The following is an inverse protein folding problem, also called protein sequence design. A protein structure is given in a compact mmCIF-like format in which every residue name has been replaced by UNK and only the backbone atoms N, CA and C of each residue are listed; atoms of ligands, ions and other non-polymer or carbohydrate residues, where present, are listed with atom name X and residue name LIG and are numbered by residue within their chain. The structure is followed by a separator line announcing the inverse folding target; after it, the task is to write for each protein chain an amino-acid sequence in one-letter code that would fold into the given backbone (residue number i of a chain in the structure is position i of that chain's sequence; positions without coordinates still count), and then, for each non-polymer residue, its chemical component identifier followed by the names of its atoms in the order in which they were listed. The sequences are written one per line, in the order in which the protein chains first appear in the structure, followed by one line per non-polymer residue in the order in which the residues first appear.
data_IF_369777805226
#
_entry.id   IF_369777805226
#
_cell.length_a   1.000
_cell.length_b   1.000
_cell.length_c   1.000
_cell.angle_alpha   90.00
_cell.angle_beta   90.00
_cell.angle_gamma   90.00
#
_symmetry.space_group_name_H-M   'P 1'
#
loop_
_entity.id
_entity.type
_entity.pdbx_description
1 polymer ?
2 non-polymer ?
3 non-polymer ?
4 non-polymer ?
5 water ?
#
# COMPACT_ATOMS: atom_id res chain seq x y z
N UNK A 2 15.33 -10.57 -5.74
CA UNK A 2 14.64 -11.70 -6.40
C UNK A 2 13.49 -12.20 -5.54
N UNK A 3 12.49 -12.79 -6.17
CA UNK A 3 11.41 -13.48 -5.44
C UNK A 3 11.39 -14.94 -5.84
N UNK A 4 11.01 -15.80 -4.89
CA UNK A 4 10.88 -17.22 -5.16
C UNK A 4 12.09 -17.82 -5.84
N UNK A 5 13.26 -17.62 -5.24
CA UNK A 5 14.48 -18.24 -5.74
C UNK A 5 15.21 -18.96 -4.62
N UNK A 6 15.98 -19.98 -4.98
CA UNK A 6 16.68 -20.78 -3.97
C UNK A 6 17.16 -19.91 -2.82
N UNK A 7 16.80 -20.30 -1.61
CA UNK A 7 17.15 -19.54 -0.43
C UNK A 7 18.24 -20.23 0.38
N UNK A 8 19.29 -19.48 0.70
CA UNK A 8 20.36 -19.97 1.56
C UNK A 8 19.83 -20.08 3.01
N UNK A 9 20.55 -20.81 3.84
CA UNK A 9 20.22 -20.96 5.25
C UNK A 9 20.36 -19.63 5.99
N UNK A 10 19.53 -19.43 7.01
CA UNK A 10 19.71 -18.32 7.94
C UNK A 10 20.95 -18.58 8.81
N UNK A 11 21.64 -17.52 9.24
CA UNK A 11 22.73 -17.72 10.20
C UNK A 11 22.18 -18.03 11.59
N UNK A 12 23.03 -18.51 12.49
CA UNK A 12 22.69 -18.60 13.92
C UNK A 12 22.22 -17.25 14.41
N UNK A 13 21.09 -17.24 15.10
CA UNK A 13 20.52 -16.03 15.70
C UNK A 13 20.07 -16.30 17.13
N UNK A 14 20.28 -15.34 18.03
CA UNK A 14 19.82 -15.44 19.42
C UNK A 14 18.67 -14.45 19.62
N UNK A 15 17.49 -14.98 19.92
CA UNK A 15 16.30 -14.16 20.16
C UNK A 15 15.35 -14.93 21.07
N UNK A 16 14.39 -14.22 21.70
CA UNK A 16 13.45 -14.89 22.60
C UNK A 16 12.65 -15.98 21.91
N UNK A 17 12.48 -17.11 22.58
CA UNK A 17 11.71 -18.22 22.06
C UNK A 17 10.24 -17.82 21.90
N UNK A 18 9.63 -18.15 20.73
CA UNK A 18 8.17 -17.96 20.62
C UNK A 18 7.44 -18.77 21.67
N UNK A 19 6.35 -18.22 22.19
CA UNK A 19 5.59 -18.84 23.26
C UNK A 19 4.27 -19.41 22.74
N UNK A 20 4.24 -20.73 22.54
CA UNK A 20 3.05 -21.41 21.98
C UNK A 20 1.77 -21.14 22.76
N UNK A 21 1.87 -21.08 24.09
CA UNK A 21 0.70 -20.94 24.96
C UNK A 21 0.46 -19.50 25.46
N UNK A 22 1.02 -18.53 24.73
CA UNK A 22 0.75 -17.11 24.98
C UNK A 22 0.40 -16.41 23.67
N UNK A 23 -0.83 -15.85 23.56
CA UNK A 23 -1.16 -15.12 22.33
C UNK A 23 -0.25 -13.90 22.19
N UNK A 24 0.14 -13.57 20.95
CA UNK A 24 1.00 -12.41 20.75
C UNK A 24 0.23 -11.09 20.92
N UNK A 25 -1.07 -11.12 20.66
CA UNK A 25 -1.98 -10.01 20.99
C UNK A 25 -3.27 -10.60 21.56
N UNK A 26 -3.79 -9.97 22.61
CA UNK A 26 -5.04 -10.39 23.24
C UNK A 26 -6.21 -9.45 22.90
N UNK A 27 -5.91 -8.37 22.18
CA UNK A 27 -6.88 -7.30 21.92
C UNK A 27 -7.29 -7.15 20.46
N UNK A 28 -6.59 -7.84 19.55
CA UNK A 28 -6.85 -7.71 18.12
C UNK A 28 -6.77 -9.07 17.41
N UNK A 29 -7.40 -9.15 16.25
CA UNK A 29 -7.26 -10.29 15.33
C UNK A 29 -5.93 -10.19 14.58
N UNK A 30 -5.10 -11.24 14.67
CA UNK A 30 -3.76 -11.23 14.03
C UNK A 30 -3.62 -12.16 12.81
N UNK A 31 -4.69 -12.85 12.47
CA UNK A 31 -4.73 -13.67 11.26
C UNK A 31 -6.15 -13.63 10.68
N UNK A 32 -6.26 -13.49 9.35
CA UNK A 32 -7.58 -13.52 8.71
C UNK A 32 -8.13 -14.94 8.65
N UNK A 33 -9.43 -15.11 8.36
CA UNK A 33 -9.99 -16.46 8.21
C UNK A 33 -9.46 -17.25 6.98
N UNK A 34 -8.71 -16.60 6.09
CA UNK A 34 -8.03 -17.32 5.01
C UNK A 34 -6.52 -17.43 5.30
N UNK A 35 -6.17 -17.29 6.57
CA UNK A 35 -4.80 -17.51 7.08
C UNK A 35 -3.74 -16.53 6.53
N UNK A 36 -4.17 -15.29 6.31
CA UNK A 36 -3.23 -14.19 6.02
C UNK A 36 -2.92 -13.45 7.33
N UNK A 37 -1.63 -13.26 7.65
CA UNK A 37 -1.31 -12.45 8.83
C UNK A 37 -1.90 -11.05 8.73
N UNK A 38 -2.38 -10.53 9.86
CA UNK A 38 -2.71 -9.13 10.01
C UNK A 38 -1.58 -8.50 10.83
N UNK A 39 -0.88 -7.55 10.21
CA UNK A 39 0.39 -7.04 10.73
C UNK A 39 0.19 -5.92 11.77
N UNK A 40 0.42 -6.28 13.04
CA UNK A 40 0.42 -5.36 14.18
C UNK A 40 1.76 -5.46 14.89
N UNK A 41 2.15 -4.39 15.60
CA UNK A 41 3.32 -4.48 16.47
C UNK A 41 3.10 -5.58 17.50
N UNK A 42 4.14 -6.40 17.71
CA UNK A 42 4.05 -7.57 18.60
C UNK A 42 3.85 -8.90 17.89
N UNK A 43 3.49 -8.84 16.60
CA UNK A 43 3.31 -10.08 15.83
C UNK A 43 4.60 -10.59 15.16
N UNK A 44 5.58 -9.71 14.97
CA UNK A 44 6.77 -10.07 14.18
C UNK A 44 8.08 -9.72 14.85
N UNK A 45 9.09 -10.56 14.60
CA UNK A 45 10.47 -10.29 14.93
C UNK A 45 11.17 -9.73 13.67
N UNK A 46 11.44 -8.43 13.68
CA UNK A 46 12.00 -7.76 12.50
C UNK A 46 13.41 -8.25 12.15
N UNK A 47 14.15 -8.76 13.13
CA UNK A 47 15.49 -9.28 12.85
C UNK A 47 15.44 -10.53 11.98
N UNK A 48 14.51 -11.44 12.27
CA UNK A 48 14.35 -12.63 11.46
C UNK A 48 13.89 -12.24 10.04
N UNK A 49 12.91 -11.34 9.96
CA UNK A 49 12.39 -10.95 8.66
C UNK A 49 13.42 -10.22 7.80
N UNK A 50 14.19 -9.31 8.41
CA UNK A 50 15.27 -8.64 7.69
C UNK A 50 16.28 -9.63 7.10
N UNK A 51 16.65 -10.65 7.87
CA UNK A 51 17.55 -11.71 7.39
C UNK A 51 16.96 -12.42 6.17
N UNK A 52 15.71 -12.85 6.28
CA UNK A 52 15.05 -13.56 5.19
C UNK A 52 15.03 -12.74 3.90
N UNK A 53 14.64 -11.47 3.99
CA UNK A 53 14.52 -10.62 2.80
C UNK A 53 15.88 -10.12 2.27
N UNK A 54 16.83 -9.85 3.16
CA UNK A 54 18.16 -9.43 2.68
C UNK A 54 18.87 -10.56 1.95
N UNK A 55 18.68 -11.79 2.42
CA UNK A 55 19.31 -12.95 1.76
C UNK A 55 18.76 -13.19 0.36
N UNK A 56 17.62 -12.58 0.05
CA UNK A 56 17.02 -12.69 -1.28
C UNK A 56 17.32 -11.45 -2.12
N UNK A 57 18.12 -10.54 -1.54
CA UNK A 57 18.49 -9.27 -2.18
C UNK A 57 17.25 -8.52 -2.71
N UNK A 58 16.29 -8.36 -1.82
CA UNK A 58 14.99 -7.75 -2.16
C UNK A 58 15.10 -6.27 -2.51
N UNK A 59 14.46 -5.90 -3.62
CA UNK A 59 14.31 -4.50 -4.01
C UNK A 59 12.84 -4.12 -3.94
N UNK A 60 12.57 -3.01 -3.26
CA UNK A 60 11.20 -2.52 -3.09
C UNK A 60 10.99 -1.21 -3.83
N UNK A 61 9.99 -1.19 -4.70
CA UNK A 61 9.55 0.05 -5.36
C UNK A 61 8.46 0.73 -4.56
N UNK A 62 8.54 2.06 -4.49
CA UNK A 62 7.51 2.86 -3.82
C UNK A 62 6.98 3.87 -4.82
N UNK A 63 5.69 3.78 -5.13
CA UNK A 63 5.06 4.70 -6.07
C UNK A 63 4.29 5.80 -5.36
N UNK A 64 4.38 7.01 -5.89
CA UNK A 64 3.67 8.12 -5.32
C UNK A 64 3.32 9.11 -6.44
N UNK A 65 2.12 9.66 -6.37
CA UNK A 65 1.66 10.63 -7.36
C UNK A 65 1.63 12.03 -6.77
N UNK A 66 2.26 12.96 -7.47
CA UNK A 66 2.33 14.34 -7.01
C UNK A 66 1.92 15.23 -8.18
N UNK A 67 0.61 15.37 -8.33
CA UNK A 67 0.03 16.06 -9.48
C UNK A 67 -0.49 17.42 -9.02
N UNK A 68 -0.23 18.44 -9.83
CA UNK A 68 -0.65 19.81 -9.54
C UNK A 68 -0.11 20.28 -8.17
N UNK A 69 -0.99 20.73 -7.27
CA UNK A 69 -0.56 21.31 -6.00
C UNK A 69 0.07 20.31 -5.03
N UNK A 70 -0.11 19.02 -5.30
CA UNK A 70 0.38 17.98 -4.39
C UNK A 70 1.89 17.79 -4.39
N UNK A 71 2.58 18.46 -5.32
CA UNK A 71 4.05 18.47 -5.31
C UNK A 71 4.59 19.01 -3.99
N UNK A 72 3.81 19.87 -3.31
CA UNK A 72 4.22 20.45 -2.04
C UNK A 72 4.45 19.42 -0.93
N UNK A 73 3.87 18.23 -1.09
CA UNK A 73 3.97 17.18 -0.08
C UNK A 73 5.21 16.31 -0.23
N UNK A 74 5.91 16.42 -1.36
CA UNK A 74 7.00 15.51 -1.68
C UNK A 74 8.18 15.58 -0.72
N UNK A 75 8.57 16.78 -0.30
CA UNK A 75 9.77 16.93 0.53
C UNK A 75 9.66 16.14 1.83
N UNK A 76 8.57 16.37 2.57
CA UNK A 76 8.36 15.67 3.85
C UNK A 76 8.16 14.16 3.63
N UNK A 77 7.41 13.80 2.59
CA UNK A 77 7.15 12.40 2.29
C UNK A 77 8.47 11.65 2.11
N UNK A 78 9.34 12.18 1.25
CA UNK A 78 10.60 11.53 0.90
C UNK A 78 11.62 11.55 2.04
N UNK A 79 11.74 12.68 2.74
CA UNK A 79 12.67 12.76 3.86
C UNK A 79 12.32 11.79 4.99
N UNK A 80 11.03 11.64 5.28
CA UNK A 80 10.60 10.72 6.32
C UNK A 80 10.68 9.26 5.84
N UNK A 81 10.43 9.03 4.55
CA UNK A 81 10.65 7.69 3.98
C UNK A 81 12.11 7.26 4.16
N UNK A 82 13.04 8.20 3.99
CA UNK A 82 14.45 7.92 4.18
C UNK A 82 14.76 7.46 5.59
N UNK A 83 14.01 7.96 6.57
CA UNK A 83 14.23 7.59 7.96
C UNK A 83 13.58 6.26 8.36
N UNK A 84 12.49 5.89 7.70
CA UNK A 84 11.61 4.83 8.19
C UNK A 84 11.24 3.70 7.24
N UNK A 85 11.38 3.92 5.93
CA UNK A 85 10.86 2.94 4.95
C UNK A 85 11.95 2.01 4.43
N UNK A 86 11.86 0.73 4.79
CA UNK A 86 12.74 -0.32 4.24
C UNK A 86 14.22 -0.03 4.39
N UNK A 87 14.61 0.64 5.49
CA UNK A 87 16.02 0.98 5.69
C UNK A 87 16.87 -0.29 5.78
N UNK A 88 17.95 -0.32 4.99
CA UNK A 88 18.83 -1.48 4.91
C UNK A 88 18.63 -2.31 3.65
N UNK A 89 17.51 -2.07 2.97
CA UNK A 89 17.15 -2.79 1.74
C UNK A 89 17.24 -1.87 0.54
N UNK A 90 17.26 -2.44 -0.66
CA UNK A 90 17.28 -1.66 -1.90
C UNK A 90 15.90 -1.05 -2.12
N UNK A 91 15.86 0.26 -2.37
CA UNK A 91 14.59 0.97 -2.60
C UNK A 91 14.68 1.80 -3.87
N UNK A 92 13.61 1.77 -4.66
CA UNK A 92 13.49 2.61 -5.84
C UNK A 92 12.19 3.40 -5.71
N UNK A 93 12.30 4.72 -5.54
CA UNK A 93 11.14 5.60 -5.50
C UNK A 93 10.74 5.94 -6.94
N UNK A 94 9.44 5.92 -7.21
CA UNK A 94 8.92 6.37 -8.49
C UNK A 94 7.93 7.50 -8.23
N UNK A 95 8.31 8.71 -8.65
CA UNK A 95 7.48 9.89 -8.46
C UNK A 95 6.80 10.24 -9.77
N UNK A 96 5.48 10.02 -9.81
CA UNK A 96 4.66 10.39 -10.96
C UNK A 96 4.21 11.83 -10.78
N UNK A 97 4.53 12.69 -11.76
CA UNK A 97 4.21 14.12 -11.64
C UNK A 97 4.00 14.79 -12.98
N UNK A 98 3.21 15.86 -12.98
CA UNK A 98 3.09 16.74 -14.16
C UNK A 98 4.12 17.88 -14.13
N UNK A 99 4.90 17.95 -13.05
CA UNK A 99 5.87 19.04 -12.88
C UNK A 99 7.24 18.50 -12.44
N UNK A 100 8.01 17.93 -13.39
CA UNK A 100 9.31 17.37 -13.00
C UNK A 100 10.24 18.34 -12.28
N UNK A 101 10.14 19.64 -12.59
CA UNK A 101 11.03 20.64 -11.99
C UNK A 101 10.67 20.99 -10.54
N UNK A 102 9.47 20.58 -10.11
CA UNK A 102 9.00 20.84 -8.76
C UNK A 102 9.35 19.73 -7.77
N UNK A 103 10.00 18.66 -8.26
CA UNK A 103 10.41 17.57 -7.37
C UNK A 103 11.63 18.03 -6.56
N UNK A 104 11.52 18.00 -5.21
CA UNK A 104 12.62 18.47 -4.36
C UNK A 104 13.84 17.56 -4.44
N UNK A 105 15.03 18.13 -4.26
CA UNK A 105 16.28 17.37 -4.22
C UNK A 105 16.48 16.80 -2.82
N UNK A 106 16.04 15.57 -2.61
CA UNK A 106 16.14 14.93 -1.30
C UNK A 106 17.36 14.00 -1.29
N UNK A 107 18.15 14.09 -0.23
CA UNK A 107 19.36 13.29 -0.09
C UNK A 107 18.99 11.85 0.28
N UNK A 108 19.50 10.89 -0.51
CA UNK A 108 19.12 9.50 -0.32
C UNK A 108 20.27 8.67 0.23
N UNK A 109 19.94 7.70 1.08
CA UNK A 109 20.93 6.76 1.61
C UNK A 109 21.44 5.81 0.53
N UNK A 110 22.53 5.11 0.83
CA UNK A 110 23.10 4.18 -0.14
C UNK A 110 22.10 3.08 -0.52
N UNK A 111 22.12 2.67 -1.80
CA UNK A 111 21.26 1.61 -2.31
C UNK A 111 19.83 2.05 -2.56
N UNK A 112 19.61 3.36 -2.58
CA UNK A 112 18.29 3.93 -2.75
C UNK A 112 18.33 4.93 -3.89
N UNK A 113 17.33 4.86 -4.77
CA UNK A 113 17.29 5.75 -5.94
C UNK A 113 15.88 6.26 -6.22
N UNK A 114 15.82 7.34 -6.99
CA UNK A 114 14.55 7.96 -7.31
C UNK A 114 14.46 8.24 -8.81
N UNK A 115 13.33 7.88 -9.40
CA UNK A 115 13.06 8.20 -10.79
C UNK A 115 11.83 9.07 -10.87
N UNK A 116 11.88 10.10 -11.71
CA UNK A 116 10.72 10.96 -11.96
C UNK A 116 10.05 10.52 -13.26
N UNK A 117 8.74 10.23 -13.17
CA UNK A 117 7.97 9.79 -14.32
C UNK A 117 6.95 10.87 -14.65
N UNK A 118 7.13 11.53 -15.79
CA UNK A 118 6.21 12.60 -16.18
C UNK A 118 4.92 12.01 -16.73
N UNK A 119 3.81 12.47 -16.19
CA UNK A 119 2.49 12.03 -16.66
C UNK A 119 1.59 13.25 -16.86
N UNK A 120 0.45 13.02 -17.51
CA UNK A 120 -0.52 14.09 -17.69
C UNK A 120 -1.32 14.35 -16.41
N UNK A 121 -1.77 15.58 -16.25
CA UNK A 121 -2.64 15.96 -15.15
C UNK A 121 -4.09 16.00 -15.63
N UNK A 122 -4.96 15.32 -14.88
CA UNK A 122 -6.41 15.42 -15.12
C UNK A 122 -6.98 16.58 -14.32
N UNK A 123 -8.10 17.14 -14.79
CA UNK A 123 -8.73 18.32 -14.17
C UNK A 123 -9.38 18.00 -12.82
N UNK A 124 -10.16 16.92 -12.79
CA UNK A 124 -10.87 16.52 -11.57
C UNK A 124 -9.97 15.72 -10.64
N UNK A 125 -9.97 16.05 -9.35
CA UNK A 125 -9.19 15.32 -8.35
C UNK A 125 -9.56 13.84 -8.32
N UNK A 126 -10.82 13.55 -8.62
CA UNK A 126 -11.32 12.17 -8.70
C UNK A 126 -10.63 11.38 -9.81
N UNK A 127 -10.45 12.02 -10.96
CA UNK A 127 -9.77 11.38 -12.10
C UNK A 127 -8.27 11.21 -11.88
N UNK A 128 -7.64 12.23 -11.29
CA UNK A 128 -6.24 12.12 -10.89
C UNK A 128 -6.05 10.88 -10.03
N UNK A 129 -6.92 10.72 -9.04
CA UNK A 129 -6.85 9.59 -8.10
C UNK A 129 -7.10 8.26 -8.80
N UNK A 130 -8.16 8.21 -9.60
CA UNK A 130 -8.57 6.97 -10.27
C UNK A 130 -7.56 6.50 -11.33
N UNK A 131 -7.01 7.45 -12.09
CA UNK A 131 -6.07 7.15 -13.16
C UNK A 131 -4.71 6.63 -12.68
N UNK A 132 -4.48 6.66 -11.37
CA UNK A 132 -3.30 6.01 -10.79
C UNK A 132 -3.26 4.52 -11.15
N UNK A 133 -4.43 3.89 -11.21
CA UNK A 133 -4.50 2.46 -11.52
C UNK A 133 -3.95 2.18 -12.92
N UNK A 134 -4.40 2.94 -13.92
CA UNK A 134 -3.91 2.82 -15.29
C UNK A 134 -2.40 3.08 -15.37
N UNK A 135 -1.95 4.12 -14.70
CA UNK A 135 -0.54 4.53 -14.78
C UNK A 135 0.39 3.52 -14.08
N UNK A 136 -0.02 3.03 -12.91
CA UNK A 136 0.76 1.99 -12.23
C UNK A 136 0.84 0.73 -13.10
N UNK A 137 -0.30 0.30 -13.65
CA UNK A 137 -0.33 -0.89 -14.50
C UNK A 137 0.59 -0.75 -15.71
N UNK A 138 0.53 0.41 -16.38
CA UNK A 138 1.35 0.67 -17.56
C UNK A 138 2.84 0.56 -17.24
N UNK A 139 3.24 1.12 -16.11
CA UNK A 139 4.64 1.11 -15.71
C UNK A 139 5.13 -0.23 -15.14
N UNK A 140 4.19 -1.05 -14.65
CA UNK A 140 4.54 -2.43 -14.29
C UNK A 140 5.22 -3.14 -15.50
N UNK A 141 4.76 -2.80 -16.70
CA UNK A 141 5.27 -3.36 -17.95
C UNK A 141 6.53 -2.64 -18.42
N UNK A 142 6.59 -1.33 -18.23
CA UNK A 142 7.71 -0.52 -18.72
C UNK A 142 8.99 -0.65 -17.89
N UNK A 143 8.86 -0.49 -16.58
CA UNK A 143 10.03 -0.44 -15.68
C UNK A 143 10.00 -1.46 -14.55
N UNK A 144 8.83 -1.64 -13.93
CA UNK A 144 8.80 -2.27 -12.61
C UNK A 144 9.20 -3.73 -12.61
N UNK A 145 8.79 -4.46 -13.65
CA UNK A 145 9.11 -5.89 -13.75
C UNK A 145 10.61 -6.17 -13.78
N UNK A 146 11.36 -5.25 -14.39
CA UNK A 146 12.81 -5.41 -14.51
C UNK A 146 13.59 -4.78 -13.35
N UNK A 147 12.94 -3.88 -12.60
CA UNK A 147 13.66 -3.10 -11.60
C UNK A 147 13.41 -3.41 -10.12
N UNK A 148 12.22 -3.90 -9.80
CA UNK A 148 11.89 -4.17 -8.39
C UNK A 148 11.23 -5.54 -8.21
N UNK A 149 11.23 -6.02 -6.98
CA UNK A 149 10.57 -7.29 -6.64
C UNK A 149 9.15 -7.07 -6.13
N UNK A 150 8.99 -6.03 -5.32
CA UNK A 150 7.70 -5.66 -4.74
C UNK A 150 7.41 -4.21 -5.03
N UNK A 151 6.11 -3.88 -5.10
CA UNK A 151 5.66 -2.50 -5.25
C UNK A 151 4.78 -2.12 -4.07
N UNK A 152 4.99 -0.92 -3.56
CA UNK A 152 4.17 -0.33 -2.51
C UNK A 152 3.61 0.96 -3.08
N UNK A 153 2.29 1.10 -3.07
CA UNK A 153 1.59 2.20 -3.74
C UNK A 153 0.83 3.04 -2.72
N UNK A 154 1.26 4.29 -2.53
CA UNK A 154 0.75 5.12 -1.43
C UNK A 154 0.34 6.54 -1.88
N UNK A 155 -0.49 7.17 -1.06
CA UNK A 155 -0.83 8.60 -1.18
C UNK A 155 0.38 9.46 -0.75
N UNK A 156 0.49 10.67 -1.33
CA UNK A 156 1.65 11.55 -1.08
C UNK A 156 1.48 12.49 0.12
N UNK A 157 0.24 12.81 0.48
CA UNK A 157 -0.03 13.80 1.54
C UNK A 157 0.03 13.15 2.92
N UNK A 158 1.18 12.52 3.17
CA UNK A 158 1.42 11.66 4.32
C UNK A 158 2.87 11.82 4.76
N UNK A 159 3.17 11.32 5.96
CA UNK A 159 4.55 11.26 6.42
C UNK A 159 4.77 9.97 7.19
N UNK A 160 5.99 9.46 7.12
CA UNK A 160 6.37 8.31 7.93
C UNK A 160 6.81 8.82 9.30
N UNK A 161 6.35 8.14 10.35
CA UNK A 161 6.73 8.52 11.72
C UNK A 161 7.36 7.35 12.49
N UNK A 162 7.30 6.15 11.92
CA UNK A 162 7.91 4.97 12.54
C UNK A 162 8.16 3.91 11.48
N UNK A 163 8.79 2.83 11.89
CA UNK A 163 9.22 1.74 11.01
C UNK A 163 8.12 1.22 10.08
N UNK A 164 8.41 1.22 8.78
CA UNK A 164 7.63 0.48 7.78
C UNK A 164 8.63 -0.34 7.00
N UNK A 165 8.62 -1.65 7.24
CA UNK A 165 9.66 -2.52 6.68
C UNK A 165 9.16 -3.79 6.04
N UNK A 166 10.05 -4.77 5.94
CA UNK A 166 9.78 -5.97 5.15
C UNK A 166 8.66 -6.85 5.69
N UNK A 167 8.23 -6.58 6.92
CA UNK A 167 7.06 -7.26 7.49
C UNK A 167 5.80 -7.11 6.62
N UNK A 168 5.75 -6.06 5.79
CA UNK A 168 4.57 -5.86 4.94
C UNK A 168 4.61 -6.67 3.63
N UNK A 169 5.79 -7.18 3.28
CA UNK A 169 5.99 -7.75 1.93
C UNK A 169 5.43 -9.16 1.80
N UNK A 170 4.77 -9.38 0.67
CA UNK A 170 3.92 -10.56 0.44
C UNK A 170 3.40 -10.44 -1.00
N UNK A 171 2.86 -11.53 -1.59
CA UNK A 171 2.36 -11.36 -2.95
C UNK A 171 1.29 -10.27 -3.13
N UNK A 172 0.38 -10.12 -2.17
CA UNK A 172 -0.70 -9.11 -2.29
C UNK A 172 -1.13 -8.61 -0.92
N UNK A 173 -1.07 -7.30 -0.68
CA UNK A 173 -1.56 -6.77 0.59
C UNK A 173 -2.47 -5.56 0.44
N UNK A 174 -3.43 -5.46 1.37
CA UNK A 174 -4.21 -4.25 1.58
C UNK A 174 -4.03 -3.81 3.03
N UNK A 175 -4.56 -2.63 3.34
CA UNK A 175 -4.39 -2.01 4.66
C UNK A 175 -5.77 -1.64 5.21
N UNK A 176 -6.00 -1.95 6.48
CA UNK A 176 -7.24 -1.56 7.15
C UNK A 176 -7.38 -0.02 7.21
N UNK A 177 -8.45 0.49 6.60
CA UNK A 177 -8.74 1.92 6.62
C UNK A 177 -8.93 2.37 8.08
N UNK A 178 -8.29 3.50 8.48
CA UNK A 178 -8.33 3.91 9.89
C UNK A 178 -9.71 4.32 10.39
N UNK A 179 -10.60 4.73 9.48
CA UNK A 179 -11.93 5.18 9.88
C UNK A 179 -12.89 4.05 10.20
N UNK A 180 -12.56 2.82 9.81
CA UNK A 180 -13.56 1.75 9.78
C UNK A 180 -13.12 0.39 10.33
N UNK A 181 -11.94 0.32 10.93
CA UNK A 181 -11.41 -0.98 11.36
C UNK A 181 -12.32 -1.65 12.40
N UNK A 182 -13.04 -0.86 13.19
CA UNK A 182 -13.99 -1.42 14.18
C UNK A 182 -15.45 -1.47 13.73
N UNK A 183 -15.70 -1.16 12.46
CA UNK A 183 -17.08 -1.11 11.95
C UNK A 183 -17.58 -2.45 11.44
N UNK A 184 -18.91 -2.64 11.54
CA UNK A 184 -19.57 -3.79 10.95
C UNK A 184 -19.66 -3.59 9.43
N UNK A 185 -19.74 -4.69 8.68
CA UNK A 185 -19.72 -4.62 7.22
C UNK A 185 -20.86 -3.79 6.60
N UNK A 186 -22.01 -3.78 7.25
CA UNK A 186 -23.15 -3.01 6.73
C UNK A 186 -22.84 -1.51 6.73
N UNK A 187 -21.98 -1.07 7.64
CA UNK A 187 -21.60 0.34 7.75
C UNK A 187 -20.45 0.74 6.83
N UNK A 188 -19.75 -0.23 6.25
CA UNK A 188 -18.68 0.06 5.30
C UNK A 188 -19.22 0.91 4.14
N UNK A 189 -18.44 1.88 3.69
CA UNK A 189 -18.84 2.73 2.57
C UNK A 189 -18.43 2.13 1.22
N UNK A 190 -18.68 0.83 1.05
CA UNK A 190 -18.54 0.19 -0.25
C UNK A 190 -19.48 0.83 -1.28
N UNK A 191 -19.19 0.67 -2.56
CA UNK A 191 -20.18 1.00 -3.60
C UNK A 191 -21.38 0.06 -3.48
N UNK A 192 -22.58 0.64 -3.36
CA UNK A 192 -23.80 -0.14 -3.12
C UNK A 192 -24.78 -0.21 -4.31
N UNK A 193 -24.46 0.46 -5.42
CA UNK A 193 -25.32 0.43 -6.60
C UNK A 193 -24.94 -0.76 -7.49
N UNK A 194 -25.90 -1.68 -7.75
CA UNK A 194 -25.60 -2.86 -8.57
C UNK A 194 -25.15 -2.53 -10.00
N UNK A 195 -25.41 -1.30 -10.44
CA UNK A 195 -25.02 -0.86 -11.78
C UNK A 195 -23.51 -0.63 -11.93
N UNK A 196 -22.79 -0.57 -10.82
CA UNK A 196 -21.34 -0.37 -10.82
C UNK A 196 -20.57 -1.67 -10.67
N UNK A 197 -19.43 -1.76 -11.35
CA UNK A 197 -18.54 -2.92 -11.25
C UNK A 197 -17.97 -3.09 -9.85
N UNK A 198 -17.97 -2.02 -9.06
CA UNK A 198 -17.45 -2.05 -7.68
C UNK A 198 -18.51 -2.50 -6.66
N UNK A 199 -19.71 -2.81 -7.11
CA UNK A 199 -20.82 -3.19 -6.22
C UNK A 199 -20.47 -4.34 -5.24
N UNK A 200 -20.73 -4.09 -3.96
CA UNK A 200 -20.68 -5.13 -2.91
C UNK A 200 -21.96 -5.07 -2.07
N UNK A 201 -22.72 -6.19 -2.03
CA UNK A 201 -23.94 -6.27 -1.22
C UNK A 201 -23.69 -6.15 0.28
N UNK A 202 -24.76 -5.80 1.01
CA UNK A 202 -24.70 -5.56 2.45
C UNK A 202 -24.25 -6.76 3.27
N UNK A 203 -24.43 -7.97 2.73
CA UNK A 203 -24.05 -9.20 3.43
C UNK A 203 -22.69 -9.76 3.03
N UNK A 204 -21.92 -9.00 2.25
CA UNK A 204 -20.57 -9.40 1.84
C UNK A 204 -19.52 -8.40 2.31
N UNK A 205 -18.28 -8.86 2.40
CA UNK A 205 -17.15 -8.00 2.75
C UNK A 205 -16.43 -8.49 3.99
N UNK A 206 -15.10 -8.46 3.94
CA UNK A 206 -14.27 -8.82 5.07
C UNK A 206 -13.85 -7.59 5.85
N UNK A 207 -13.24 -6.64 5.14
CA UNK A 207 -12.68 -5.43 5.73
C UNK A 207 -12.93 -4.28 4.78
N UNK A 208 -12.80 -3.05 5.29
CA UNK A 208 -12.73 -1.88 4.43
C UNK A 208 -11.26 -1.46 4.28
N UNK A 209 -10.70 -1.71 3.10
CA UNK A 209 -9.29 -1.40 2.84
C UNK A 209 -9.14 0.04 2.37
N UNK A 210 -8.03 0.67 2.76
CA UNK A 210 -7.77 2.05 2.35
C UNK A 210 -7.09 2.12 0.99
N UNK A 211 -7.61 2.99 0.12
CA UNK A 211 -6.98 3.21 -1.20
C UNK A 211 -5.58 3.82 -1.15
N UNK A 212 -5.23 4.37 0.02
CA UNK A 212 -3.97 5.10 0.22
C UNK A 212 -2.73 4.23 0.46
N UNK A 213 -2.89 2.91 0.56
CA UNK A 213 -1.75 2.05 0.90
C UNK A 213 -2.05 0.59 0.54
N UNK A 214 -1.52 0.14 -0.59
CA UNK A 214 -1.65 -1.25 -1.01
C UNK A 214 -0.38 -1.66 -1.77
N UNK A 215 -0.24 -2.95 -2.07
CA UNK A 215 0.94 -3.39 -2.80
C UNK A 215 1.05 -4.88 -2.89
N UNK A 216 2.26 -5.33 -3.24
CA UNK A 216 2.52 -6.76 -3.41
C UNK A 216 3.67 -7.00 -4.36
N UNK A 217 3.76 -8.21 -4.89
CA UNK A 217 4.72 -8.50 -5.96
C UNK A 217 4.32 -7.71 -7.20
N UNK A 218 5.29 -7.46 -8.10
CA UNK A 218 4.95 -6.72 -9.31
C UNK A 218 3.84 -7.43 -10.09
N UNK A 219 3.92 -8.76 -10.20
CA UNK A 219 2.90 -9.52 -10.91
C UNK A 219 1.50 -9.29 -10.33
N UNK A 220 1.39 -9.35 -9.00
CA UNK A 220 0.07 -9.22 -8.37
C UNK A 220 -0.44 -7.77 -8.42
N UNK A 221 0.47 -6.81 -8.31
CA UNK A 221 0.07 -5.40 -8.42
C UNK A 221 -0.38 -5.08 -9.85
N UNK A 222 0.30 -5.63 -10.85
CA UNK A 222 -0.12 -5.47 -12.25
C UNK A 222 -1.56 -5.97 -12.41
N UNK A 223 -1.84 -7.16 -11.86
CA UNK A 223 -3.17 -7.76 -11.98
C UNK A 223 -4.23 -6.89 -11.33
N UNK A 224 -3.97 -6.44 -10.10
CA UNK A 224 -4.91 -5.61 -9.36
C UNK A 224 -5.17 -4.31 -10.09
N UNK A 225 -4.11 -3.63 -10.52
CA UNK A 225 -4.27 -2.30 -11.12
C UNK A 225 -4.94 -2.37 -12.48
N UNK A 226 -4.61 -3.40 -13.28
CA UNK A 226 -5.27 -3.62 -14.58
C UNK A 226 -6.76 -3.89 -14.38
N UNK A 227 -7.06 -4.76 -13.42
CA UNK A 227 -8.46 -5.12 -13.15
C UNK A 227 -9.28 -3.91 -12.69
N UNK A 228 -8.71 -3.10 -11.81
CA UNK A 228 -9.40 -1.91 -11.33
C UNK A 228 -9.58 -0.89 -12.46
N UNK A 229 -8.55 -0.69 -13.28
CA UNK A 229 -8.66 0.21 -14.43
C UNK A 229 -9.75 -0.25 -15.41
N UNK A 230 -9.75 -1.53 -15.75
CA UNK A 230 -10.76 -2.05 -16.69
C UNK A 230 -12.18 -1.90 -16.14
N UNK A 231 -12.35 -2.13 -14.83
CA UNK A 231 -13.64 -1.96 -14.17
C UNK A 231 -14.10 -0.50 -14.17
N UNK A 232 -13.17 0.41 -13.93
CA UNK A 232 -13.49 1.83 -14.00
C UNK A 232 -13.92 2.27 -15.40
N UNK A 233 -13.29 1.69 -16.42
CA UNK A 233 -13.65 2.01 -17.82
C UNK A 233 -15.04 1.52 -18.17
N UNK A 234 -15.40 0.35 -17.67
CA UNK A 234 -16.75 -0.19 -17.86
C UNK A 234 -17.77 0.75 -17.20
N UNK A 235 -17.51 1.12 -15.95
CA UNK A 235 -18.35 2.09 -15.22
C UNK A 235 -18.51 3.40 -16.00
N UNK A 236 -17.39 3.93 -16.53
CA UNK A 236 -17.42 5.18 -17.30
C UNK A 236 -18.32 5.06 -18.53
N UNK A 237 -18.21 3.93 -19.23
CA UNK A 237 -19.06 3.67 -20.39
C UNK A 237 -20.55 3.55 -20.01
N UNK A 238 -20.81 3.11 -18.79
CA UNK A 238 -22.18 2.95 -18.27
C UNK A 238 -22.69 4.19 -17.52
N UNK A 239 -21.91 5.28 -17.56
CA UNK A 239 -22.29 6.54 -16.93
C UNK A 239 -22.39 6.50 -15.42
N UNK A 240 -21.50 5.76 -14.78
CA UNK A 240 -21.47 5.68 -13.32
C UNK A 240 -20.05 5.82 -12.81
N UNK A 241 -19.91 6.56 -11.69
CA UNK A 241 -18.63 6.70 -11.01
C UNK A 241 -18.78 6.23 -9.57
N UNK A 242 -17.95 5.26 -9.19
CA UNK A 242 -18.03 4.67 -7.85
C UNK A 242 -17.89 5.70 -6.72
N UNK A 243 -18.61 5.46 -5.62
CA UNK A 243 -18.73 6.42 -4.50
C UNK A 243 -17.37 6.89 -3.95
N UNK A 244 -16.44 5.97 -3.79
CA UNK A 244 -15.08 6.33 -3.38
C UNK A 244 -14.02 5.98 -4.44
N UNK A 245 -14.43 6.05 -5.71
CA UNK A 245 -13.48 6.10 -6.82
C UNK A 245 -12.58 4.86 -6.83
N UNK A 246 -11.27 5.04 -6.96
CA UNK A 246 -10.34 3.89 -6.99
C UNK A 246 -10.44 3.00 -5.75
N UNK A 247 -10.73 3.60 -4.58
CA UNK A 247 -10.84 2.84 -3.33
C UNK A 247 -12.01 1.85 -3.37
N UNK A 248 -13.10 2.24 -4.02
CA UNK A 248 -14.25 1.34 -4.15
C UNK A 248 -13.91 0.11 -4.97
N UNK A 249 -13.19 0.32 -6.08
CA UNK A 249 -12.73 -0.78 -6.92
C UNK A 249 -11.67 -1.67 -6.24
N UNK A 250 -10.75 -1.04 -5.52
CA UNK A 250 -9.75 -1.78 -4.73
C UNK A 250 -10.44 -2.73 -3.76
N UNK A 251 -11.48 -2.23 -3.08
CA UNK A 251 -12.25 -3.06 -2.16
C UNK A 251 -12.97 -4.23 -2.82
N UNK A 252 -13.56 -4.00 -3.98
CA UNK A 252 -14.17 -5.09 -4.74
C UNK A 252 -13.12 -6.14 -5.15
N UNK A 253 -11.97 -5.68 -5.64
CA UNK A 253 -10.92 -6.61 -6.06
C UNK A 253 -10.43 -7.47 -4.89
N UNK A 254 -10.20 -6.85 -3.74
CA UNK A 254 -9.65 -7.58 -2.59
C UNK A 254 -10.68 -8.48 -1.91
N UNK A 255 -11.96 -8.21 -2.13
CA UNK A 255 -13.00 -9.15 -1.69
C UNK A 255 -12.94 -10.46 -2.48
N UNK A 256 -12.70 -10.34 -3.80
CA UNK A 256 -12.75 -11.47 -4.72
C UNK A 256 -11.39 -12.15 -4.88
N UNK A 257 -10.33 -11.44 -4.52
CA UNK A 257 -8.95 -11.95 -4.57
C UNK A 257 -8.32 -11.61 -3.21
N UNK A 258 -8.36 -12.56 -2.28
CA UNK A 258 -7.97 -12.27 -0.89
C UNK A 258 -6.50 -11.91 -0.78
N UNK A 259 -6.18 -10.83 -0.05
CA UNK A 259 -4.76 -10.49 0.16
C UNK A 259 -4.05 -11.53 1.01
N UNK A 260 -2.75 -11.69 0.78
CA UNK A 260 -1.92 -12.65 1.52
C UNK A 260 -1.33 -12.09 2.82
N UNK A 261 -1.42 -10.77 2.99
CA UNK A 261 -1.23 -10.09 4.28
C UNK A 261 -2.19 -8.92 4.31
N UNK A 262 -2.62 -8.55 5.51
CA UNK A 262 -3.40 -7.32 5.73
C UNK A 262 -2.64 -6.47 6.75
N UNK A 263 -2.42 -5.20 6.43
CA UNK A 263 -1.73 -4.29 7.35
C UNK A 263 -2.74 -3.64 8.31
N UNK A 264 -2.38 -3.54 9.59
CA UNK A 264 -3.23 -2.84 10.57
C UNK A 264 -3.21 -1.33 10.33
N UNK A 265 -4.10 -0.59 10.99
CA UNK A 265 -4.12 0.88 10.82
C UNK A 265 -2.88 1.60 11.37
N UNK A 266 -1.97 0.88 12.02
CA UNK A 266 -0.64 1.45 12.31
C UNK A 266 -0.04 2.04 11.04
N UNK A 267 -0.33 1.39 9.90
CA UNK A 267 0.26 1.69 8.60
C UNK A 267 -0.50 2.75 7.80
N UNK A 268 -1.64 3.22 8.31
CA UNK A 268 -2.45 4.21 7.62
C UNK A 268 -3.33 4.91 8.65
N UNK A 269 -2.90 6.09 9.09
CA UNK A 269 -3.55 6.73 10.23
C UNK A 269 -3.74 8.24 10.02
N UNK A 270 -4.64 8.84 10.78
CA UNK A 270 -4.80 10.29 10.85
C UNK A 270 -4.99 10.67 12.32
N UNK A 271 -3.92 11.18 12.94
CA UNK A 271 -3.94 11.48 14.37
C UNK A 271 -4.84 12.67 14.73
N UNK A 272 -4.93 13.65 13.84
CA UNK A 272 -5.80 14.81 14.06
C UNK A 272 -7.27 14.37 14.17
N UNK A 273 -7.66 13.49 13.26
CA UNK A 273 -9.04 13.05 13.18
C UNK A 273 -9.38 11.98 14.22
N UNK A 274 -8.42 11.11 14.51
CA UNK A 274 -8.71 9.87 15.23
C UNK A 274 -7.91 9.65 16.53
N UNK A 275 -6.98 10.55 16.82
CA UNK A 275 -6.21 10.46 18.06
C UNK A 275 -5.17 9.35 18.05
N UNK A 276 -4.97 8.73 19.21
CA UNK A 276 -3.99 7.64 19.35
C UNK A 276 -4.57 6.57 20.28
N UNK A 277 -5.37 5.65 19.73
CA UNK A 277 -6.02 4.59 20.51
C UNK A 277 -5.04 3.59 21.11
N UNK A 278 -5.47 2.95 22.20
CA UNK A 278 -4.67 1.93 22.87
C UNK A 278 -4.25 0.78 21.95
N UNK A 279 -5.09 0.41 20.97
CA UNK A 279 -4.75 -0.72 20.08
C UNK A 279 -3.58 -0.43 19.15
N UNK A 280 -3.22 0.85 18.97
CA UNK A 280 -2.06 1.22 18.16
C UNK A 280 -0.83 1.47 19.01
N UNK A 281 0.08 0.51 19.02
CA UNK A 281 1.32 0.65 19.79
C UNK A 281 2.32 1.57 19.08
N UNK A 282 2.17 1.67 17.76
CA UNK A 282 2.98 2.55 16.93
C UNK A 282 2.09 3.24 15.91
N UNK A 283 2.41 4.49 15.57
CA UNK A 283 1.79 5.20 14.43
C UNK A 283 2.88 5.33 13.38
N UNK A 284 2.76 4.59 12.29
CA UNK A 284 3.86 4.45 11.33
C UNK A 284 3.79 5.39 10.12
N UNK A 285 2.60 5.57 9.57
CA UNK A 285 2.42 6.32 8.32
C UNK A 285 1.12 7.07 8.52
N UNK A 286 1.21 8.41 8.54
CA UNK A 286 0.12 9.28 9.02
C UNK A 286 -0.18 10.46 8.08
N UNK A 287 -1.43 10.90 8.07
CA UNK A 287 -1.87 12.07 7.30
C UNK A 287 -1.16 13.34 7.75
N UNK A 288 -0.82 14.20 6.79
CA UNK A 288 -0.30 15.53 7.09
C UNK A 288 -1.50 16.44 7.34
N UNK A 289 -1.55 17.09 8.51
CA UNK A 289 -2.71 17.94 8.84
C UNK A 289 -2.77 19.22 8.00
N UNK A 290 -3.99 19.70 7.75
CA UNK A 290 -4.21 20.92 6.97
C UNK A 290 -4.59 22.10 7.85
X LIG B 1 -5.41 12.81 1.10
X LIG C 1 -9.31 10.51 4.08
X LIG C 1 -12.12 8.95 6.04
X LIG C 1 -8.82 11.96 4.12
X LIG C 1 -9.40 12.68 3.02
X LIG C 1 -9.26 12.60 5.46
X LIG C 1 -8.79 13.94 5.54
X LIG C 1 -8.70 11.78 6.64
X LIG C 1 -7.26 11.84 6.61
X LIG C 1 -9.19 10.32 6.51
X LIG C 1 -8.80 9.77 5.22
X LIG C 1 -8.62 9.42 7.60
X LIG C 1 -15.59 6.43 3.57
X LIG C 1 -17.11 7.13 10.50
X LIG C 1 -16.00 8.19 10.51
X LIG C 1 -14.98 7.89 9.40
X LIG C 1 -13.88 8.95 9.39
X LIG C 1 -12.81 8.64 8.34
X LIG C 1 -13.23 9.12 6.94
X LIG C 1 -12.54 9.00 4.67
X LIG C 1 -13.19 7.75 4.34
X LIG C 1 -13.66 7.73 2.97
X LIG C 1 -14.41 6.40 2.77
X LIG C 1 -12.47 7.87 2.00
X LIG C 1 -11.51 6.80 2.18
X LIG C 1 -11.77 9.19 2.28
X LIG C 1 -10.62 9.32 1.44
X LIG C 1 -11.32 9.23 3.76
X LIG C 1 -10.76 10.51 4.05
X LIG C 1 -17.32 6.57 11.91
X LIG C 1 -16.93 5.09 11.94
X LIG D 1 -4.65 17.07 -7.52
X LIG D 1 -4.27 15.96 -7.08
X LIG D 1 -2.98 15.62 -7.17
X LIG D 1 -2.55 14.44 -6.72
X LIG D 1 -1.34 14.15 -6.83
X LIG D 1 -5.19 15.07 -6.50
X LIG D 1 -4.74 13.83 -6.02
X LIG D 1 -3.43 13.52 -6.13
X LIG D 1 -2.91 12.22 -5.66
X LIG D 1 -3.98 11.34 -5.33
X LIG D 1 -2.05 12.36 -4.41
X LIG D 1 -0.98 11.38 -4.40
X LIG D 1 -3.03 12.03 -3.31
X LIG D 1 -2.38 11.61 -2.11
X LIG D 1 -3.88 10.93 -3.96
X LIG D 1 -5.27 10.69 -3.37
X LIG D 1 -6.00 11.91 -3.08
X LIG D 1 -5.97 12.47 -1.87
X LIG D 1 -5.14 12.12 -1.02
X LIG D 1 -6.94 13.54 -1.49
X LIG D 1 -7.88 14.06 -2.39
X LIG D 1 -8.76 15.05 -1.95
X LIG D 1 -8.67 15.51 -0.63
X LIG D 1 -7.72 14.97 0.23
X LIG D 1 -6.88 14.01 -0.22
X LIG D 1 -7.59 15.43 1.66
X LIG D 1 -6.60 14.63 2.30
#
# INVERSE_FOLDING_TARGET
MAIGEFMVSLPRMVYPQPKVLTPCRKDVLVVTPWLAPIVWEGTFNIDILNEQFRLQNTTIGLTVFAIKKYVAFLKLFLETAEKHFMVGHRVHYYVFTDQPAAVPRVTLGTGRQLSVLEVRAYKRWQDVSMRRMEMISDFCERRFLSEVDYLVCVDVDMEFRDHVGVEILTPLFGTLHPGFYGSSREAFTYERRPQSQAYIPKDEGDFYYGGAFFGGSVQEVQRLTRACHQAMMVDQANGIEAVWHDESHLNKYLLRHKPTKVLSPEYLWDQQLLGWPAVLRKLRFTAVPK
MN MN
BHE C1 O1 C2 O2 C3 O3 C4 O4 C5 O5 C6 O6 C6B C5B C4B C3B C2B C1B C1A O5A C5A C6A C4A O4A C3A O3A C2A O2A C19 C20
WS1 O4 C4 N3 C2 O2 C5 C6 N1 C1' O4' C2' O2' C3' O3' C4' C5' N11 C12 O13 C14 C15 C16 C17 C18 N19 C20 O21
#
